data_IF_156266663786
#
_entry.id   IF_156266663786
#
_cell.length_a   1.000
_cell.length_b   1.000
_cell.length_c   1.000
_cell.angle_alpha   90.00
_cell.angle_beta   90.00
_cell.angle_gamma   90.00
#
_symmetry.space_group_name_H-M   'P 1'
#
loop_
_entity.id
_entity.type
_entity.pdbx_description
1 polymer ?
#
# COMPACT_ATOMS: atom_id res chain seq x y z
N UNK A 1 -7.07 -14.75 2.24
CA UNK A 1 -5.99 -14.44 0.89
C UNK A 1 -4.83 -14.15 1.85
N UNK A 2 -3.82 -15.31 1.59
CA UNK A 2 -2.35 -15.45 1.83
C UNK A 2 -1.47 -14.84 1.44
N UNK A 3 -0.34 -14.25 1.16
CA UNK A 3 0.71 -13.16 1.59
C UNK A 3 1.15 -13.92 -0.24
N UNK A 4 0.91 -15.06 -0.03
CA UNK A 4 1.48 -16.23 -1.76
C UNK A 4 0.40 -16.12 -2.40
N UNK A 5 -1.01 -15.98 -2.13
CA UNK A 5 -2.13 -15.81 -3.07
C UNK A 5 -2.50 -14.88 -3.39
N UNK A 6 -2.24 -13.22 -2.57
CA UNK A 6 -2.12 -12.20 -3.29
C UNK A 6 -0.66 -11.84 -4.36
N UNK A 7 0.38 -12.42 -3.98
CA UNK A 7 1.38 -12.12 -5.13
C UNK A 7 1.23 -12.72 -5.98
N UNK A 8 0.74 -13.85 -5.87
CA UNK A 8 -0.02 -14.73 -7.48
C UNK A 8 -1.01 -14.18 -8.07
N UNK A 9 -2.10 -13.65 -7.20
CA UNK A 9 -2.99 -12.92 -8.02
C UNK A 9 -2.16 -11.81 -8.35
N UNK A 10 -1.69 -11.30 -7.51
CA UNK A 10 -0.91 -10.05 -8.15
C UNK A 10 -0.42 -9.60 -9.73
N UNK A 11 0.91 -10.74 -9.58
CA UNK A 11 1.82 -11.28 -10.78
C UNK A 11 0.57 -11.64 -11.95
N UNK A 12 -0.67 -12.79 -11.75
CA UNK A 12 -1.60 -12.51 -12.53
C UNK A 12 -2.29 -11.21 -13.19
N UNK A 13 -2.84 -10.45 -12.80
CA UNK A 13 -3.28 -9.09 -13.29
C UNK A 13 -2.68 -8.40 -13.44
N UNK A 14 -1.29 -8.60 -13.39
CA UNK A 14 0.12 -7.36 -13.97
C UNK A 14 0.48 -8.14 -15.48
N UNK A 15 0.17 -9.82 -15.37
CA UNK A 15 0.24 -10.02 -16.60
C UNK A 15 -1.16 -9.55 -17.57
N UNK A 16 -2.06 -9.65 -17.12
CA UNK A 16 -3.06 -9.88 -17.81
C UNK A 16 -3.37 -8.37 -18.36
N UNK A 17 -2.89 -7.10 -17.94
CA UNK A 17 -2.63 -6.08 -18.75
C UNK A 17 -1.52 -5.91 -19.55
N UNK A 18 -0.32 -6.28 -19.37
CA UNK A 18 0.99 -6.68 -19.92
C UNK A 18 0.14 -7.54 -21.31
N UNK A 19 -0.64 -8.35 -21.41
CA UNK A 19 -1.29 -9.36 -22.69
C UNK A 19 -2.17 -8.71 -23.48
N UNK A 20 -3.11 -7.23 -22.67
CA UNK A 20 -4.19 -6.71 -23.34
C UNK A 20 -3.11 -5.88 -24.54
N UNK A 21 -2.03 -5.25 -24.04
CA UNK A 21 -1.30 -4.86 -24.38
C UNK A 21 -0.72 -5.06 -26.00
N UNK A 22 -0.25 -5.89 -25.39
CA UNK A 22 0.55 -7.15 -26.21
C UNK A 22 -0.11 -7.55 -28.04
N UNK A 23 -1.46 -8.00 -27.07
CA UNK A 23 -2.23 -8.47 -27.98
C UNK A 23 -2.86 -7.20 -29.02
N UNK A 24 -2.47 -6.24 -28.43
CA UNK A 24 -3.09 -4.83 -29.14
C UNK A 24 -1.93 -4.92 -30.05
N UNK A 25 -0.79 -4.76 -29.61
CA UNK A 25 0.69 -4.51 -30.67
C UNK A 25 0.49 -5.99 -31.40
N UNK A 26 0.56 -6.89 -31.55
CA UNK A 26 0.58 -8.13 -32.02
C UNK A 26 -1.12 -7.87 -33.30
N UNK A 27 -2.02 -7.37 -33.28
CA UNK A 27 -3.32 -6.83 -34.38
C UNK A 27 -2.80 -5.67 -35.13
N UNK A 28 -1.72 -5.25 -34.78
CA UNK A 28 -1.68 -4.16 -35.24
C UNK A 28 -2.61 -2.66 -35.04
N UNK A 29 -2.78 -2.83 -33.89
CA UNK A 29 -3.91 -1.64 -33.07
C UNK A 29 -2.69 -0.84 -32.22
N UNK A 30 -3.42 0.52 -32.53
CA UNK A 30 -2.55 1.15 -31.28
C UNK A 30 -2.61 0.71 -29.74
N UNK A 31 -1.51 0.34 -28.95
CA UNK A 31 -2.12 -0.03 -27.84
C UNK A 31 -2.75 1.05 -26.72
N UNK A 32 -3.53 0.74 -25.63
CA UNK A 32 -4.03 1.46 -25.12
C UNK A 32 -4.52 1.01 -23.46
N UNK A 33 -4.03 1.78 -22.24
CA UNK A 33 -5.07 1.08 -21.28
C UNK A 33 -5.73 1.94 -20.63
N UNK A 34 -7.13 1.24 -19.93
CA UNK A 34 -7.99 1.90 -19.04
C UNK A 34 -7.86 2.55 -18.16
N UNK A 35 -7.75 3.54 -17.46
CA UNK A 35 -7.83 3.67 -16.20
C UNK A 35 -9.13 4.42 -15.49
N UNK A 36 -9.62 4.24 -14.25
CA UNK A 36 -10.85 4.76 -14.00
C UNK A 36 -10.31 6.45 -13.33
N UNK A 37 -11.13 7.35 -14.00
CA UNK A 37 -10.54 8.88 -13.78
C UNK A 37 -10.89 9.04 -12.29
N UNK A 38 -10.00 9.92 -12.54
CA UNK A 38 -10.12 10.14 -10.32
C UNK A 38 -10.31 11.79 -10.18
N UNK A 39 -11.43 12.27 -10.85
CA UNK A 39 -12.17 13.23 -10.79
C UNK A 39 -12.80 13.24 -9.46
N UNK A 40 -13.33 14.52 -9.36
CA UNK A 40 -14.19 14.54 -8.32
C UNK A 40 -15.69 14.12 -9.47
N UNK A 41 -16.40 14.16 -10.33
CA UNK A 41 -17.46 13.63 -10.88
C UNK A 41 -17.59 12.40 -10.88
N UNK A 42 -16.31 11.62 -10.41
CA UNK A 42 -15.61 10.30 -10.86
C UNK A 42 -16.66 9.74 -9.41
N UNK A 43 -15.98 10.34 -8.17
CA UNK A 43 -16.11 10.09 -6.88
C UNK A 43 -17.56 10.05 -6.98
N UNK A 44 -18.64 8.71 -5.97
CA UNK A 44 -19.69 8.77 -5.40
C UNK A 44 -20.14 8.07 -4.27
N UNK A 45 -20.67 8.89 -3.83
CA UNK A 45 -21.37 8.25 -2.42
C UNK A 45 -22.53 6.65 -2.70
N UNK A 46 -21.80 5.97 -1.66
CA UNK A 46 -22.32 4.23 -2.24
C UNK A 46 -23.03 4.55 -0.32
N UNK A 47 -24.64 4.53 -0.34
CA UNK A 47 -25.35 4.74 0.56
C UNK A 47 -25.88 3.28 1.01
N UNK A 48 -25.09 2.50 0.42
CA UNK A 48 -25.03 1.05 1.19
C UNK A 48 -24.22 0.74 2.73
N UNK A 49 -22.68 1.24 2.00
CA UNK A 49 -21.35 1.16 2.04
C UNK A 49 -21.01 2.15 3.51
N UNK A 50 -22.23 3.25 3.55
CA UNK A 50 -21.44 4.38 3.88
C UNK A 50 -20.39 5.31 2.87
N UNK A 51 -19.55 4.47 2.23
CA UNK A 51 -18.17 5.09 1.79
C UNK A 51 -18.22 5.58 0.43
N UNK A 52 -17.52 6.78 0.34
CA UNK A 52 -17.13 6.82 -0.91
C UNK A 52 -16.21 5.94 -1.88
N UNK A 53 -17.25 5.54 -3.36
CA UNK A 53 -16.26 5.11 -4.05
C UNK A 53 -16.68 5.64 -5.47
N UNK A 54 -15.29 5.08 -6.56
CA UNK A 54 -15.32 5.56 -7.98
C UNK A 54 -16.54 5.28 -8.46
N UNK A 55 -16.86 5.70 -9.65
CA UNK A 55 -17.56 5.76 -10.68
C UNK A 55 -17.21 4.78 -11.70
N UNK A 56 -17.96 5.15 -12.88
CA UNK A 56 -18.05 4.02 -14.24
C UNK A 56 -17.02 4.87 -15.02
N UNK A 57 -16.88 6.09 -14.89
CA UNK A 57 -15.97 6.80 -15.81
C UNK A 57 -14.57 6.44 -16.10
N UNK A 58 -14.04 6.08 -17.57
CA UNK A 58 -12.70 5.26 -17.46
C UNK A 58 -12.34 6.56 -18.70
N UNK A 59 -10.76 6.68 -18.18
CA UNK A 59 -9.98 7.32 -19.09
C UNK A 59 -9.10 6.68 -20.09
N UNK A 60 -8.61 6.67 -21.17
CA UNK A 60 -7.92 5.67 -22.56
C UNK A 60 -6.64 6.28 -22.19
N UNK A 61 -5.45 5.89 -22.14
CA UNK A 61 -4.08 6.00 -22.48
C UNK A 61 -3.91 5.31 -23.51
N UNK A 62 -3.87 5.67 -24.28
CA UNK A 62 -3.08 5.71 -25.49
C UNK A 62 -1.65 5.95 -26.26
N UNK A 63 -1.61 4.74 -26.98
CA UNK A 63 0.26 5.48 -27.28
C UNK A 63 0.13 5.97 -28.55
N UNK A 64 -1.31 6.50 -29.74
CA UNK A 64 -0.96 7.51 -30.22
C UNK A 64 -0.52 8.68 -30.33
N UNK A 65 -0.30 8.83 -29.03
CA UNK A 65 0.56 10.36 -28.53
C UNK A 65 1.80 10.04 -27.63
N UNK A 66 2.99 10.77 -27.97
CA UNK A 66 4.40 10.43 -27.33
C UNK A 66 3.88 10.62 -25.81
N UNK A 67 3.41 11.30 -25.20
CA UNK A 67 3.34 11.16 -23.63
C UNK A 67 2.77 10.17 -23.32
N UNK A 68 1.48 9.56 -23.76
CA UNK A 68 0.86 7.72 -24.02
C UNK A 68 1.73 6.73 -24.30
N UNK A 69 2.27 7.00 -25.27
CA UNK A 69 3.11 5.68 -25.73
C UNK A 69 4.80 5.63 -24.42
N UNK A 70 5.42 6.77 -23.68
CA UNK A 70 5.93 6.51 -23.20
C UNK A 70 5.49 6.19 -21.33
N UNK A 71 4.05 6.68 -21.14
CA UNK A 71 3.40 6.29 -19.97
C UNK A 71 3.46 4.54 -19.69
N UNK A 72 2.68 4.41 -20.83
CA UNK A 72 2.64 2.60 -21.60
C UNK A 72 3.91 1.90 -21.24
N UNK A 73 5.05 2.30 -22.03
CA UNK A 73 6.15 2.13 -21.53
C UNK A 73 6.72 2.10 -19.97
N UNK A 74 6.60 2.98 -19.67
CA UNK A 74 7.33 3.32 -18.13
C UNK A 74 6.20 1.86 -17.10
N UNK A 75 4.99 2.33 -17.74
CA UNK A 75 3.49 0.56 -17.00
C UNK A 75 4.87 -0.86 -17.40
N UNK A 76 5.05 -0.81 -18.20
CA UNK A 76 5.60 -2.23 -18.74
C UNK A 76 6.99 -2.82 -17.87
N UNK A 77 7.50 -1.49 -18.18
CA UNK A 77 8.94 -1.45 -16.53
C UNK A 77 8.66 -1.82 -15.47
N UNK A 78 7.35 -0.74 -14.71
CA UNK A 78 6.90 -0.70 -13.52
C UNK A 78 6.05 -2.55 -13.29
N UNK A 79 5.78 -3.25 -14.22
CA UNK A 79 4.98 -4.50 -14.34
C UNK A 79 6.52 -5.50 -14.37
N UNK A 80 7.37 -5.05 -14.79
CA UNK A 80 8.22 -6.25 -14.84
C UNK A 80 9.13 -5.99 -13.65
N UNK A 81 9.21 -4.44 -13.20
CA UNK A 81 10.13 -4.48 -11.57
C UNK A 81 9.21 -4.82 -10.32
N UNK A 82 8.30 -4.64 -10.39
CA UNK A 82 7.08 -5.65 -8.95
C UNK A 82 6.91 -7.01 -9.34
N UNK A 83 7.69 -7.72 -10.90
CA UNK A 83 7.69 -9.19 -10.85
C UNK A 83 8.78 -9.88 -10.29
N UNK A 84 9.85 -9.10 -10.27
CA UNK A 84 11.12 -9.08 -9.74
C UNK A 84 11.42 -9.46 -8.96
N UNK A 85 10.65 -8.43 -8.20
CA UNK A 85 10.56 -8.03 -6.39
C UNK A 85 9.50 -9.09 -5.84
N UNK A 86 8.76 -9.84 -6.32
CA UNK A 86 7.46 -11.12 -5.76
C UNK A 86 8.18 -11.88 -6.06
N UNK A 87 9.20 -12.66 -7.18
CA UNK A 87 9.80 -13.50 -7.56
C UNK A 87 11.06 -13.49 -6.77
N UNK A 88 11.38 -12.89 -6.35
CA UNK A 88 12.81 -12.35 -5.07
C UNK A 88 12.29 -12.13 -3.83
N UNK A 89 10.91 -12.74 -3.73
CA UNK A 89 11.02 -12.29 -2.38
C UNK A 89 11.35 -11.32 -1.28
N UNK A 90 11.61 -9.93 -2.18
CA UNK A 90 11.96 -8.78 -2.10
C UNK A 90 10.74 -7.60 -2.30
N UNK A 91 11.14 -6.63 -1.53
CA UNK A 91 9.97 -5.09 -1.42
C UNK A 91 10.85 -3.90 -1.74
N UNK A 92 10.54 -2.99 -2.02
CA UNK A 92 10.89 -1.95 -2.54
C UNK A 92 10.31 -0.94 -2.17
N UNK A 93 10.79 0.39 -1.35
CA UNK A 93 9.71 1.64 -1.42
C UNK A 93 9.74 2.57 -2.64
N UNK A 94 8.64 3.17 -2.63
CA UNK A 94 8.29 4.32 -4.02
C UNK A 94 9.31 5.11 -4.25
N UNK A 95 10.29 5.99 -3.75
CA UNK A 95 11.59 6.42 -3.78
C UNK A 95 12.67 5.25 -4.45
N UNK A 96 12.63 4.22 -3.76
CA UNK A 96 13.72 3.08 -4.09
C UNK A 96 13.49 3.03 -5.49
N UNK A 97 11.97 2.81 -6.00
CA UNK A 97 11.50 2.69 -7.78
C UNK A 97 11.89 3.06 -8.71
N UNK A 98 11.71 4.45 -8.13
CA UNK A 98 12.48 6.10 -8.11
C UNK A 98 13.65 6.12 -8.74
N UNK A 99 14.31 6.09 -7.73
CA UNK A 99 16.07 5.91 -8.02
C UNK A 99 16.19 4.75 -9.23
N UNK A 100 15.42 3.49 -8.77
CA UNK A 100 16.17 2.32 -10.26
C UNK A 100 15.70 3.10 -11.38
N UNK A 101 14.74 3.70 -11.01
CA UNK A 101 14.22 3.92 -12.96
C UNK A 101 14.90 4.49 -13.49
N UNK A 102 15.79 5.67 -13.04
CA UNK A 102 16.65 6.28 -13.58
C UNK A 102 17.97 5.44 -14.55
N UNK A 103 17.65 3.92 -14.13
CA UNK A 103 18.73 3.27 -14.79
C UNK A 103 17.94 2.41 -16.07
N UNK A 104 16.52 2.89 -16.44
CA UNK A 104 15.30 3.01 -17.42
C UNK A 104 15.55 3.68 -18.74
N UNK A 105 16.50 4.36 -18.86
CA UNK A 105 16.46 5.29 -20.12
C UNK A 105 15.32 6.30 -20.65
N UNK A 106 14.78 6.18 -21.73
CA UNK A 106 13.53 6.30 -21.91
C UNK A 106 12.24 6.50 -21.35
N UNK A 107 12.33 5.27 -19.89
CA UNK A 107 11.11 4.97 -19.32
C UNK A 107 11.82 5.35 -17.81
N UNK A 108 13.11 6.55 -17.46
CA UNK A 108 12.92 6.96 -16.20
C UNK A 108 11.81 8.09 -15.93
N UNK A 109 11.55 8.40 -14.76
CA UNK A 109 10.29 8.89 -14.20
C UNK A 109 11.70 10.14 -14.18
N UNK A 110 10.63 11.41 -14.13
CA UNK A 110 11.06 13.03 -14.26
C UNK A 110 10.91 13.13 -12.51
N UNK A 111 10.05 12.89 -11.99
CA UNK A 111 9.41 13.48 -10.92
C UNK A 111 8.96 12.08 -9.91
N UNK A 112 8.97 12.32 -8.68
CA UNK A 112 8.44 11.30 -7.66
C UNK A 112 6.37 10.91 -7.47
N UNK A 113 6.33 12.13 -8.03
CA UNK A 113 4.93 12.23 -8.50
C UNK A 113 4.30 11.04 -9.62
N UNK A 114 5.52 11.28 -10.48
CA UNK A 114 5.11 10.77 -11.71
C UNK A 114 5.21 8.56 -11.27
N UNK A 115 5.85 8.36 -10.29
CA UNK A 115 5.81 7.11 -10.05
C UNK A 115 4.39 6.78 -9.15
N UNK A 116 4.40 7.78 -8.19
CA UNK A 116 3.19 7.74 -7.20
C UNK A 116 1.80 7.14 -7.85
N UNK A 117 1.92 8.01 -8.96
CA UNK A 117 0.73 8.05 -10.42
C UNK A 117 0.14 7.11 -10.71
N UNK A 118 1.43 6.20 -11.13
CA UNK A 118 1.69 5.34 -11.67
C UNK A 118 1.32 3.69 -11.04
N UNK A 119 1.55 3.86 -9.43
CA UNK A 119 1.67 2.84 -8.94
C UNK A 119 0.02 2.54 -8.24
N UNK A 120 -0.67 3.98 -8.32
CA UNK A 120 -2.24 4.32 -7.58
C UNK A 120 -2.77 3.35 -8.88
N UNK A 121 -2.16 3.51 -10.00
CA UNK A 121 -3.31 3.27 -11.42
C UNK A 121 -3.42 2.14 -11.50
N UNK A 122 -2.13 1.24 -11.15
CA UNK A 122 -1.92 -0.17 -11.05
C UNK A 122 -2.39 -0.74 -9.81
N UNK A 123 -3.09 0.01 -8.66
CA UNK A 123 -3.72 -0.16 -6.98
C UNK A 123 -5.30 -0.33 -7.91
N UNK A 124 -5.69 0.90 -8.20
CA UNK A 124 -7.33 1.14 -8.91
C UNK A 124 -7.43 0.03 -10.09
N UNK A 125 -6.32 -0.39 -10.55
CA UNK A 125 -6.79 -1.19 -12.46
C UNK A 125 -7.11 -2.85 -11.81
N UNK A 126 -6.09 -3.26 -11.09
CA UNK A 126 -6.07 -4.53 -10.62
C UNK A 126 -6.91 -4.67 -9.01
N UNK A 127 -7.08 -3.69 -8.47
CA UNK A 127 -8.09 -3.67 -7.40
C UNK A 127 -7.22 -4.78 -6.16
N UNK A 128 -6.27 -4.07 -6.44
CA UNK A 128 -4.99 -4.48 -5.33
C UNK A 128 -4.40 -3.77 -4.47
N UNK A 129 -3.57 -4.36 -3.80
CA UNK A 129 -3.21 -3.35 -2.78
C UNK A 129 -1.37 -2.64 -2.92
N UNK A 130 -0.82 -1.65 -2.58
CA UNK A 130 0.36 -1.67 -2.75
C UNK A 130 1.28 -2.39 -2.02
N UNK A 131 1.10 -3.00 -0.90
CA UNK A 131 1.72 -4.16 -0.04
C UNK A 131 1.69 -5.21 -1.30
N UNK A 132 0.85 -5.68 -1.90
CA UNK A 132 0.58 -6.80 -2.51
C UNK A 132 2.05 -7.11 -3.78
N UNK A 133 2.47 -5.82 -4.88
CA UNK A 133 2.55 -5.60 -5.19
C UNK A 133 4.52 -5.60 -4.64
N UNK A 134 4.50 -5.71 -3.02
CA UNK A 134 5.70 -5.53 -2.62
C UNK A 134 6.29 -4.03 -2.61
N UNK A 135 5.54 -3.13 -3.10
CA UNK A 135 5.60 -1.99 -2.94
C UNK A 135 5.27 -1.16 -1.17
N UNK A 136 6.22 -0.82 -0.69
CA UNK A 136 6.34 0.07 0.13
C UNK A 136 6.07 1.70 0.82
N UNK A 137 5.30 1.80 1.87
CA UNK A 137 5.64 3.37 1.86
C UNK A 137 6.73 3.39 2.82
N UNK A 138 7.32 4.64 2.36
CA UNK A 138 8.68 5.18 3.09
C UNK A 138 8.65 5.83 4.63
N UNK A 139 6.83 6.24 5.35
CA UNK A 139 6.60 6.56 6.11
C UNK A 139 6.60 5.70 7.41
N UNK A 140 7.58 6.01 8.82
CA UNK A 140 7.65 5.24 9.28
C UNK A 140 5.63 5.19 10.01
N UNK A 141 5.40 3.86 10.12
CA UNK A 141 3.92 3.70 10.56
C UNK A 141 3.98 3.82 12.06
N UNK A 142 1.88 4.14 12.05
CA UNK A 142 1.56 4.92 13.19
C UNK A 142 2.36 3.88 14.54
N UNK A 143 2.49 3.92 15.71
CA UNK A 143 2.80 3.25 16.50
C UNK A 143 1.55 3.06 17.47
N UNK A 144 1.68 2.05 18.36
CA UNK A 144 0.00 1.39 19.30
C UNK A 144 0.41 1.29 20.84
N UNK A 145 0.01 2.04 21.61
CA UNK A 145 0.03 1.48 23.08
C UNK A 145 -1.20 1.14 23.28
N UNK A 146 -1.16 0.00 23.96
CA UNK A 146 -2.41 -0.21 24.92
C UNK A 146 -2.57 -1.86 25.43
N UNK A 147 -3.45 -2.12 25.89
CA UNK A 147 -3.41 -3.82 26.71
C UNK A 147 -4.67 -4.53 25.33
N UNK A 148 -3.33 -4.84 24.00
CA UNK A 148 -3.95 -5.77 23.28
C UNK A 148 -2.72 -6.40 22.77
N UNK A 149 -2.92 -8.00 22.68
CA UNK A 149 -2.00 -8.66 22.33
C UNK A 149 -2.01 -9.23 20.44
N UNK A 150 -0.45 -8.90 20.03
CA UNK A 150 -0.94 -9.65 18.84
C UNK A 150 0.13 -10.33 18.65
N UNK A 151 -0.21 -11.46 17.61
CA UNK A 151 1.03 -11.87 17.27
C UNK A 151 1.94 -11.80 15.78
N UNK A 152 2.85 -11.48 16.09
CA UNK A 152 3.51 -11.24 15.10
C UNK A 152 4.74 -12.24 14.44
N UNK A 153 4.57 -12.59 13.20
CA UNK A 153 6.12 -13.02 12.56
C UNK A 153 7.25 -11.88 12.55
N UNK A 154 8.06 -12.32 13.06
CA UNK A 154 9.00 -11.99 13.16
C UNK A 154 10.26 -12.06 12.14
N UNK A 155 11.12 -11.45 11.59
CA UNK A 155 12.29 -11.62 10.56
C UNK A 155 12.62 -12.78 10.52
N UNK A 156 12.94 -13.56 11.98
CA UNK A 156 13.47 -14.74 11.54
C UNK A 156 12.32 -15.95 11.11
N UNK A 157 10.96 -15.94 11.12
CA UNK A 157 10.19 -16.61 10.95
C UNK A 157 9.41 -17.26 12.12
N UNK A 158 9.80 -16.72 13.77
CA UNK A 158 9.27 -17.27 14.99
C UNK A 158 8.08 -15.95 14.98
N UNK A 159 7.27 -17.06 15.62
CA UNK A 159 5.84 -16.16 15.67
C UNK A 159 6.37 -15.79 17.02
N UNK A 160 5.72 -14.54 17.75
CA UNK A 160 5.99 -14.24 18.75
C UNK A 160 4.59 -13.45 19.42
N UNK A 161 4.26 -13.90 20.40
CA UNK A 161 3.18 -12.72 20.85
C UNK A 161 3.71 -11.71 21.92
N UNK A 162 3.41 -10.22 21.25
CA UNK A 162 3.45 -9.06 21.93
C UNK A 162 2.73 -8.37 22.42
N UNK A 163 2.45 -8.02 23.89
CA UNK A 163 1.26 -7.64 24.55
C UNK A 163 1.87 -5.69 23.83
N UNK A 164 1.08 -5.10 23.32
CA UNK A 164 1.45 -3.35 22.81
C UNK A 164 1.16 -2.40 24.14
N UNK A 165 1.24 -3.14 25.32
CA UNK A 165 1.48 -2.04 26.34
C UNK A 165 2.43 -2.80 27.42
N UNK A 166 2.55 -4.36 27.88
CA UNK A 166 3.88 -4.71 28.92
C UNK A 166 5.06 -5.12 27.85
N UNK A 167 5.34 -5.27 26.82
CA UNK A 167 6.55 -6.07 25.83
C UNK A 167 6.82 -5.09 25.41
N UNK A 168 6.64 -3.93 25.27
CA UNK A 168 6.92 -2.25 24.79
C UNK A 168 7.32 -1.28 25.69
N UNK A 169 8.70 -0.14 24.95
CA UNK A 169 8.72 0.54 25.85
C UNK A 169 8.04 1.79 25.29
N UNK A 170 8.06 2.81 25.82
CA UNK A 170 7.46 4.28 25.85
C UNK A 170 7.49 4.76 24.30
N UNK A 171 7.65 4.29 23.57
CA UNK A 171 7.75 4.39 21.96
C UNK A 171 6.67 3.11 21.38
N UNK A 172 6.02 2.69 22.12
CA UNK A 172 4.75 1.70 21.67
C UNK A 172 5.94 0.21 20.99
N UNK A 173 4.61 -0.24 20.22
CA UNK A 173 4.48 -0.69 19.29
C UNK A 173 4.36 -0.29 17.84
N UNK A 174 5.85 -0.10 16.65
CA UNK A 174 5.59 0.29 15.35
C UNK A 174 4.34 -0.95 14.79
N UNK A 175 3.42 0.13 13.67
CA UNK A 175 2.90 -0.98 13.08
C UNK A 175 3.93 -1.35 11.77
N UNK A 176 3.95 -2.74 11.57
CA UNK A 176 4.68 -2.96 10.40
C UNK A 176 3.93 -2.50 9.36
N UNK A 177 4.85 -2.63 7.89
CA UNK A 177 3.95 -2.08 6.93
C UNK A 177 3.02 -2.98 6.17
N UNK A 178 3.19 -4.30 6.25
CA UNK A 178 1.97 -5.35 5.92
C UNK A 178 1.10 -5.96 6.98
N UNK A 179 0.16 -5.58 7.80
CA UNK A 179 -0.91 -5.63 8.49
C UNK A 179 -1.86 -7.04 7.90
N UNK A 180 -1.35 -7.52 6.77
CA UNK A 180 -2.09 -9.10 6.64
C UNK A 180 -1.82 -9.48 7.59
N UNK A 181 -2.96 -10.93 7.89
CA UNK A 181 -3.45 -11.67 8.74
C UNK A 181 -2.24 -12.96 9.03
N UNK A 182 -1.68 -13.10 7.88
CA UNK A 182 -0.35 -14.27 7.76
C UNK A 182 0.85 -13.27 9.00
N UNK A 183 1.25 -12.08 8.72
CA UNK A 183 2.07 -11.33 9.35
C UNK A 183 1.92 -11.22 11.32
N UNK A 184 0.19 -10.16 10.85
CA UNK A 184 -0.20 -9.98 12.07
C UNK A 184 -1.10 -10.32 12.48
N UNK A 185 -1.23 -10.87 13.70
CA UNK A 185 -2.80 -11.26 13.98
C UNK A 185 -3.31 -11.41 15.72
N UNK A 186 -4.59 -10.41 15.58
CA UNK A 186 -4.97 -10.37 16.51
C UNK A 186 -5.38 -11.36 17.87
N UNK A 187 -4.89 -11.25 18.90
CA UNK A 187 -5.12 -12.43 20.11
C UNK A 187 -6.28 -12.44 20.88
N UNK A 188 -6.04 -11.26 21.35
CA UNK A 188 -6.55 -10.18 22.63
C UNK A 188 -6.59 -9.19 22.94
N UNK A 189 -7.65 -8.43 23.27
CA UNK A 189 -7.83 -7.05 23.49
C UNK A 189 -8.83 -6.87 24.28
N UNK A 190 -8.23 -6.10 25.83
CA UNK A 190 -9.08 -5.52 26.48
C UNK A 190 -9.12 -3.82 26.65
N UNK A 191 -9.85 -3.46 25.73
CA UNK A 191 -10.06 -1.81 25.56
C UNK A 191 -11.47 -1.67 25.31
N UNK A 192 -11.46 -0.58 25.87
CA UNK A 192 -13.30 0.02 25.66
C UNK A 192 -13.15 0.60 24.02
N UNK A 193 -12.40 1.35 23.74
CA UNK A 193 -12.05 2.11 22.62
C UNK A 193 -10.81 2.65 21.86
N UNK A 194 -10.39 3.15 20.62
CA UNK A 194 -9.42 3.46 20.39
C UNK A 194 -9.27 4.81 20.20
N UNK A 195 -8.21 5.40 20.91
CA UNK A 195 -7.59 6.98 20.91
C UNK A 195 -6.64 6.96 19.88
N UNK A 196 -6.58 7.72 18.54
CA UNK A 196 -5.99 8.02 17.59
C UNK A 196 -5.43 9.79 17.82
N UNK A 197 -4.20 9.22 17.81
CA UNK A 197 -3.46 11.07 18.20
C UNK A 197 -2.14 11.03 17.44
N UNK A 198 -2.69 12.62 16.46
CA UNK A 198 -1.67 13.12 15.62
C UNK A 198 -0.15 13.30 16.21
N UNK A 199 -0.33 14.37 17.29
CA UNK A 199 1.23 14.73 17.94
C UNK A 199 2.11 13.89 18.83
N UNK A 200 2.75 13.61 18.84
CA UNK A 200 4.19 12.58 19.62
C UNK A 200 4.04 13.52 20.86
N UNK A 201 4.22 14.76 21.10
CA UNK A 201 4.20 15.12 22.40
C UNK A 201 2.66 15.01 23.06
N UNK A 202 1.35 15.08 23.02
CA UNK A 202 1.00 14.20 23.19
C UNK A 202 0.12 13.22 23.65
N UNK A 203 1.19 12.53 22.67
CA UNK A 203 0.83 10.65 22.94
C UNK A 203 2.41 10.46 23.47
N UNK A 204 3.24 10.99 24.20
CA UNK A 204 4.24 10.36 24.87
C UNK A 204 3.42 10.75 26.25
N UNK A 205 2.81 12.08 26.36
CA UNK A 205 2.53 12.63 27.86
C UNK A 205 1.11 11.71 28.07
N UNK A 206 0.03 11.59 27.07
CA UNK A 206 -0.64 10.34 27.58
C UNK A 206 -0.20 8.98 28.27
N UNK A 207 0.68 8.68 27.71
CA UNK A 207 1.53 7.03 28.18
C UNK A 207 1.92 7.39 28.81
N UNK A 208 2.87 8.97 29.77
CA UNK A 208 3.33 8.90 30.57
C UNK A 208 2.12 8.82 31.98
N UNK A 209 1.78 9.31 31.80
CA UNK A 209 -0.21 9.58 32.93
C UNK A 209 -0.65 8.11 33.11
N UNK A 210 -0.11 7.09 32.30
CA UNK A 210 -1.07 6.01 32.10
C UNK A 210 -2.64 5.82 31.93
N UNK A 211 -2.79 7.01 30.50
CA UNK A 211 -4.17 6.85 30.38
C UNK A 211 -4.95 5.79 29.68
N UNK A 212 -3.83 5.13 29.11
CA UNK A 212 -4.59 3.80 28.19
C UNK A 212 -4.90 2.90 29.45
N UNK A 213 -4.44 2.78 30.39
CA UNK A 213 -4.76 1.33 31.93
C UNK A 213 -6.06 3.13 32.72
N UNK A 214 -6.18 4.40 32.79
CA UNK A 214 -7.54 4.11 33.18
C UNK A 214 -8.37 4.22 32.55
N UNK A 215 -8.44 4.78 31.62
CA UNK A 215 -9.64 4.79 30.67
C UNK A 215 -9.99 3.16 29.88
N UNK A 216 -8.95 2.93 30.37
CA UNK A 216 -9.24 1.24 29.11
C UNK A 216 -9.06 1.26 27.57
N UNK A 217 -8.42 1.73 27.38
CA UNK A 217 -8.11 1.96 25.50
C UNK A 217 -6.62 1.96 25.46
N UNK A 218 -6.97 2.06 23.54
CA UNK A 218 -5.48 1.87 22.94
C UNK A 218 -5.55 3.06 22.15
N UNK A 219 -4.28 3.04 22.66
CA UNK A 219 -3.47 4.86 22.04
C UNK A 219 -2.39 4.43 20.81
N UNK A 220 -3.16 5.47 19.93
CA UNK A 220 -2.54 5.22 18.17
C UNK A 220 -2.01 6.40 17.76
N UNK A 221 -0.27 6.48 17.78
CA UNK A 221 0.53 7.69 16.95
C UNK A 221 -0.12 7.68 15.75
N UNK A 222 -0.07 8.39 15.22
CA UNK A 222 -0.85 8.45 13.64
C UNK A 222 0.70 9.31 12.80
N UNK A 223 1.51 10.21 13.71
CA UNK A 223 2.90 10.90 13.28
C UNK A 223 2.91 12.19 12.75
N UNK A 224 1.58 12.70 11.95
CA UNK A 224 0.69 13.73 11.11
C UNK A 224 -0.44 13.16 10.35
N UNK A 225 -0.05 13.20 8.72
CA UNK A 225 -1.23 12.80 8.26
C UNK A 225 -0.97 11.43 7.74
N UNK A 226 -2.15 10.74 8.72
CA UNK A 226 -2.04 8.96 8.47
C UNK A 226 -2.06 8.77 7.11
#
# INVERSE_FOLDING_TARGET
>A
MTEAEGADKAVRELYAIAEEIYGELKDGQIPKMKIPLRTKANIRFDPKHSVWKYGKLTGVRSAKKMKGALMLLRTMFVLDFIREMIRGSKSSTLREMYYISEGWDLAKFHSQDESNLLAEDLEVVTALLREDFKLRPEESGASVIGNLTIEEITRNGERRQINCRDDVGDAGYTIPYNVEKEKVKFRDADAKFVLAIETGGMFDRLVENGFDEEAKCILVHLKGQP
#
